data_IF_146936196131
#
_entry.id   IF_146936196131
#
_cell.length_a   1.000
_cell.length_b   1.000
_cell.length_c   1.000
_cell.angle_alpha   90.00
_cell.angle_beta   90.00
_cell.angle_gamma   90.00
#
_symmetry.space_group_name_H-M   'P 1'
#
loop_
_entity.id
_entity.type
_entity.pdbx_description
1 polymer ?
#
# COMPACT_ATOMS: atom_id res chain seq x y z
N UNK A 1 9.16 -7.32 14.95
CA UNK A 1 10.63 -7.82 14.44
C UNK A 1 11.08 -6.67 13.02
N UNK A 2 12.53 -6.50 13.21
CA UNK A 2 12.63 -5.26 12.28
C UNK A 2 14.21 -5.10 11.96
N UNK A 3 14.68 -6.31 12.58
CA UNK A 3 16.13 -6.18 12.99
C UNK A 3 17.00 -6.19 11.49
N UNK A 4 16.40 -7.35 10.94
CA UNK A 4 17.15 -8.14 9.42
C UNK A 4 16.90 -6.71 8.32
N UNK A 5 15.93 -5.84 8.33
CA UNK A 5 15.64 -4.70 7.53
C UNK A 5 17.25 -3.69 7.79
N UNK A 6 17.02 -3.68 9.18
CA UNK A 6 18.81 -2.70 9.61
C UNK A 6 19.66 -3.41 9.45
N UNK A 7 20.08 -4.98 9.23
CA UNK A 7 20.86 -5.30 8.24
C UNK A 7 21.24 -5.35 7.05
N UNK A 8 20.05 -5.41 6.28
CA UNK A 8 20.41 -4.84 4.87
C UNK A 8 20.24 -3.53 4.74
N UNK A 9 20.03 -2.91 4.98
CA UNK A 9 20.57 -1.35 5.15
C UNK A 9 21.85 -1.26 5.26
N UNK A 10 22.04 -1.32 6.59
CA UNK A 10 23.98 -1.51 7.11
C UNK A 10 24.85 -2.20 5.38
N UNK A 11 24.59 -3.42 5.33
CA UNK A 11 25.06 -4.13 4.34
C UNK A 11 25.31 -3.13 2.68
N UNK A 12 24.31 -2.01 2.76
CA UNK A 12 24.00 -1.58 1.57
C UNK A 12 23.66 -2.62 1.05
N UNK A 13 22.96 -3.40 0.81
CA UNK A 13 22.15 -4.59 0.23
C UNK A 13 21.46 -4.35 -1.34
N UNK A 14 22.01 -4.31 -2.31
CA UNK A 14 20.60 -3.81 -3.31
C UNK A 14 19.60 -4.09 -3.21
N UNK A 15 18.87 -3.50 -4.55
CA UNK A 15 17.22 -3.86 -4.24
C UNK A 15 17.16 -5.26 -4.50
N UNK A 16 15.92 -5.97 -3.35
CA UNK A 16 15.90 -7.52 -2.93
C UNK A 16 14.79 -7.83 -3.58
N UNK A 17 14.47 -9.27 -4.07
CA UNK A 17 13.13 -9.79 -3.99
C UNK A 17 12.22 -10.08 -2.74
N UNK A 18 11.19 -9.49 -3.17
CA UNK A 18 10.31 -10.11 -1.45
C UNK A 18 9.02 -10.89 -2.37
N UNK A 19 8.24 -11.29 -1.56
CA UNK A 19 7.27 -11.67 -1.00
C UNK A 19 6.07 -11.60 0.27
N UNK A 20 5.38 -11.25 -0.18
CA UNK A 20 4.39 -11.03 1.06
C UNK A 20 2.63 -11.06 0.34
N UNK A 21 1.88 -11.37 1.57
CA UNK A 21 0.59 -11.36 1.44
C UNK A 21 -0.29 -9.61 1.62
N UNK A 22 -1.10 -9.29 1.22
CA UNK A 22 -2.07 -8.23 1.39
C UNK A 22 -3.19 -8.93 2.42
N UNK A 23 -3.03 -7.53 3.13
CA UNK A 23 -3.76 -8.04 4.47
C UNK A 23 -5.11 -7.07 4.15
N UNK A 24 -4.56 -5.49 4.19
CA UNK A 24 -5.68 -4.65 4.05
C UNK A 24 -5.22 -3.03 3.69
N UNK A 25 -6.41 -2.11 3.49
CA UNK A 25 -5.73 -0.65 2.83
C UNK A 25 -6.17 -0.04 3.88
N UNK A 26 -5.82 1.29 3.57
CA UNK A 26 -5.68 2.09 4.70
C UNK A 26 -5.91 3.53 4.45
N UNK A 27 -6.11 4.56 5.10
CA UNK A 27 -5.42 5.90 4.71
C UNK A 27 -4.11 6.69 5.90
N UNK A 28 -3.35 7.15 5.56
CA UNK A 28 -2.66 8.23 6.11
C UNK A 28 -3.23 9.91 5.90
N UNK A 29 -3.52 10.56 6.95
CA UNK A 29 -2.82 11.71 6.78
C UNK A 29 -1.64 12.53 7.49
N UNK A 30 -1.52 13.51 6.62
CA UNK A 30 -0.08 14.04 6.86
C UNK A 30 -0.55 15.40 7.76
N UNK A 31 0.76 16.20 8.69
CA UNK A 31 0.36 17.21 9.27
C UNK A 31 -0.34 18.46 8.53
N UNK A 32 0.04 18.29 6.86
CA UNK A 32 -0.16 19.07 6.38
C UNK A 32 -1.70 19.15 5.58
N UNK A 33 -2.52 17.79 6.07
CA UNK A 33 -3.76 17.55 6.02
C UNK A 33 -3.96 16.48 4.60
N UNK A 34 -2.31 16.53 3.60
CA UNK A 34 -2.49 15.42 2.85
C UNK A 34 -2.76 14.23 3.33
N UNK A 35 -4.31 13.78 2.39
CA UNK A 35 -4.61 12.37 2.62
C UNK A 35 -3.81 11.16 1.52
N UNK A 36 -3.01 10.07 1.87
CA UNK A 36 -2.68 9.08 0.98
C UNK A 36 -3.23 8.18 1.39
N UNK A 37 -3.76 7.32 0.20
CA UNK A 37 -3.92 6.15 0.38
C UNK A 37 -2.90 4.72 0.45
N UNK A 38 -2.91 4.03 1.46
CA UNK A 38 -2.10 3.06 1.96
C UNK A 38 -2.40 1.34 2.08
N UNK A 39 -1.56 0.65 1.71
CA UNK A 39 -2.08 -0.73 1.96
C UNK A 39 -0.95 -1.28 2.74
N UNK A 40 -1.63 -2.29 3.13
CA UNK A 40 -0.77 -2.87 4.42
C UNK A 40 -0.24 -4.41 3.87
N UNK A 41 1.44 -4.94 3.77
CA UNK A 41 1.40 -5.83 3.75
C UNK A 41 1.54 -6.75 4.38
N UNK A 42 1.44 -7.80 4.76
CA UNK A 42 1.97 -9.05 6.24
C UNK A 42 2.84 -10.41 5.85
N UNK A 43 3.62 -11.03 6.57
CA UNK A 43 4.15 -11.85 6.31
C UNK A 43 5.10 -11.69 5.46
N UNK A 44 6.19 -10.73 5.52
CA UNK A 44 7.02 -9.92 4.15
C UNK A 44 8.54 -10.98 4.08
N UNK A 45 8.78 -11.89 3.78
CA UNK A 45 9.98 -12.54 3.66
C UNK A 45 10.81 -12.46 2.31
N UNK A 46 12.00 -12.35 1.81
CA UNK A 46 13.29 -12.83 0.96
C UNK A 46 12.41 -13.71 0.44
N UNK A 47 12.80 -13.97 -1.52
CA UNK A 47 12.66 -14.56 -2.23
C UNK A 47 12.85 -16.34 -2.01
N UNK A 48 13.74 -16.80 -0.99
CA UNK A 48 14.40 -17.85 -0.41
C UNK A 48 13.57 -17.95 0.70
N UNK A 49 12.52 -17.61 1.24
CA UNK A 49 11.77 -17.71 2.41
C UNK A 49 12.10 -17.26 3.75
N UNK A 50 13.03 -16.23 3.80
CA UNK A 50 13.88 -15.88 5.13
C UNK A 50 12.91 -14.72 5.87
N UNK A 51 12.09 -14.52 6.85
CA UNK A 51 11.50 -13.60 7.67
C UNK A 51 12.24 -12.40 7.45
N UNK A 52 11.02 -11.29 7.20
CA UNK A 52 12.12 -9.98 7.42
C UNK A 52 11.19 -9.15 7.89
N UNK A 53 9.85 -9.13 7.51
CA UNK A 53 8.91 -8.31 8.70
C UNK A 53 7.20 -9.05 8.79
N UNK A 54 6.76 -8.91 10.05
CA UNK A 54 5.46 -9.20 10.24
C UNK A 54 4.29 -8.33 9.04
N UNK A 55 4.82 -7.35 9.51
CA UNK A 55 3.80 -6.66 8.56
C UNK A 55 4.78 -4.75 8.06
N UNK A 56 4.17 -4.60 7.04
CA UNK A 56 4.62 -3.29 6.64
C UNK A 56 3.75 -2.08 6.06
N UNK A 57 2.96 -1.10 6.12
CA UNK A 57 2.44 -0.02 5.43
C UNK A 57 3.67 0.32 3.92
N UNK A 58 2.53 0.30 3.03
CA UNK A 58 3.06 1.19 1.32
C UNK A 58 1.99 2.12 1.20
N UNK A 59 2.59 3.35 0.22
CA UNK A 59 1.75 3.71 -0.43
C UNK A 59 1.28 2.84 -1.63
N UNK A 60 -0.60 3.08 -1.70
CA UNK A 60 -0.96 2.73 -2.42
C UNK A 60 -0.80 3.23 -3.79
N UNK A 61 0.29 2.89 -4.33
CA UNK A 61 0.83 3.43 -5.63
C UNK A 61 0.44 3.19 -6.68
N UNK A 62 0.37 3.91 -7.92
CA UNK A 62 -0.15 3.50 -9.18
C UNK A 62 0.20 2.11 -9.64
N UNK A 63 1.95 1.54 -9.32
CA UNK A 63 1.90 0.12 -9.50
C UNK A 63 1.43 -0.84 -8.52
N UNK A 64 0.88 -0.57 -7.87
CA UNK A 64 0.09 -1.57 -6.89
C UNK A 64 -1.13 -1.88 -7.41
N UNK A 65 -1.71 -0.34 -7.72
CA UNK A 65 -3.61 -0.20 -7.96
C UNK A 65 -3.40 -1.15 -9.88
N UNK A 66 -2.17 -1.52 -10.56
CA UNK A 66 -2.37 -2.22 -11.59
C UNK A 66 -2.55 -3.68 -11.40
N UNK A 67 -2.44 -4.46 -10.16
CA UNK A 67 -2.51 -5.46 -10.03
C UNK A 67 -4.30 -5.56 -9.79
N UNK A 68 -5.36 -4.89 -9.78
CA UNK A 68 -6.20 -4.47 -9.82
C UNK A 68 -6.87 -4.71 -7.68
N UNK A 69 -8.05 -5.16 -7.93
CA UNK A 69 -8.80 -5.25 -6.26
C UNK A 69 -7.59 -5.99 -5.86
N UNK A 70 -7.18 -6.06 -5.10
CA UNK A 70 -6.76 -6.93 -3.81
C UNK A 70 -7.69 -7.61 -2.65
N UNK A 71 -7.29 -8.77 -2.14
CA UNK A 71 -8.14 -10.07 -1.57
C UNK A 71 -7.11 -10.09 -0.17
N UNK A 72 -7.57 -10.00 0.96
CA UNK A 72 -6.52 -10.56 2.22
C UNK A 72 -6.18 -12.04 1.93
N UNK A 73 -4.87 -12.03 2.25
CA UNK A 73 -4.15 -13.33 1.47
C UNK A 73 -3.34 -13.24 -0.12
N UNK A 74 -3.64 -12.08 -0.63
CA UNK A 74 -3.33 -12.23 -1.90
C UNK A 74 -1.82 -12.03 -2.09
N UNK A 75 -0.73 -13.30 -2.90
CA UNK A 75 0.10 -12.76 -2.54
C UNK A 75 0.83 -12.21 -3.80
N UNK A 76 1.71 -10.87 -3.21
CA UNK A 76 2.88 -10.38 -3.84
C UNK A 76 4.20 -10.09 -4.09
N UNK A 77 4.90 -10.51 -4.71
CA UNK A 77 6.06 -10.19 -5.50
C UNK A 77 6.68 -9.07 -5.82
N UNK A 78 7.27 -8.51 -5.33
CA UNK A 78 8.26 -7.28 -5.64
C UNK A 78 9.62 -6.80 -5.42
N UNK A 79 9.94 -5.92 -6.11
CA UNK A 79 11.60 -5.16 -5.36
C UNK A 79 11.19 -4.29 -4.97
N UNK A 80 12.27 -4.38 -4.22
CA UNK A 80 12.37 -2.73 -3.04
C UNK A 80 13.96 -2.94 -2.40
N UNK A 81 13.94 -1.88 -1.55
CA UNK A 81 15.46 -1.24 -1.01
C UNK A 81 14.80 -1.05 0.61
N UNK A 82 16.09 -1.70 1.43
CA UNK A 82 16.18 -1.35 2.88
C UNK A 82 16.74 0.06 2.89
N UNK A 83 15.65 1.22 4.19
CA UNK A 83 16.19 2.32 4.21
C UNK A 83 15.60 2.43 5.66
N UNK A 84 16.57 3.53 6.47
CA UNK A 84 16.88 4.06 7.62
C UNK A 84 15.48 5.23 7.00
N UNK A 85 14.86 5.23 8.48
CA UNK A 85 14.06 6.61 8.52
C UNK A 85 13.96 6.90 10.10
N UNK A 86 13.53 8.10 9.91
CA UNK A 86 13.47 9.16 11.74
C UNK A 86 12.05 8.81 12.04
N UNK A 87 11.43 7.99 12.94
CA UNK A 87 10.40 7.55 13.37
C UNK A 87 10.35 8.47 14.96
N UNK A 88 8.83 8.87 14.80
CA UNK A 88 8.73 9.85 16.66
C UNK A 88 9.30 10.87 16.65
N UNK A 89 9.11 11.98 17.65
CA UNK A 89 9.54 12.45 18.54
C UNK A 89 10.29 12.47 19.79
N UNK A 90 11.48 12.28 20.11
CA UNK A 90 11.98 11.89 21.99
C UNK A 90 11.48 13.31 22.55
N UNK A 91 10.89 12.66 23.63
CA UNK A 91 10.82 13.78 24.99
C UNK A 91 12.27 14.80 24.66
N UNK A 92 13.43 14.27 24.98
CA UNK A 92 14.18 15.85 24.77
C UNK A 92 14.79 15.62 23.47
N UNK A 93 14.25 15.83 22.35
CA UNK A 93 14.18 16.93 21.29
C UNK A 93 15.37 15.80 20.46
N UNK A 94 14.96 14.66 20.42
CA UNK A 94 15.41 13.79 19.38
C UNK A 94 14.48 12.92 18.34
N UNK A 95 15.44 11.77 17.49
CA UNK A 95 13.98 10.86 16.74
C UNK A 95 14.78 9.52 16.97
N UNK A 96 13.89 8.43 17.24
CA UNK A 96 14.42 7.06 16.75
C UNK A 96 14.36 6.60 15.47
N UNK A 97 15.60 6.14 15.42
CA UNK A 97 16.02 5.58 13.86
C UNK A 97 15.19 4.33 13.72
N UNK A 98 14.26 3.91 12.28
CA UNK A 98 13.71 2.80 12.28
C UNK A 98 13.90 2.27 10.75
N UNK A 99 13.54 1.17 10.47
CA UNK A 99 13.76 0.87 9.21
C UNK A 99 12.69 0.43 8.75
N UNK A 100 12.26 0.71 7.02
CA UNK A 100 11.75 0.29 6.62
C UNK A 100 12.12 -0.55 4.71
N UNK A 101 11.18 -0.87 4.39
CA UNK A 101 11.70 -1.39 2.58
C UNK A 101 10.50 0.09 1.90
N UNK A 102 11.32 0.47 0.95
CA UNK A 102 10.95 1.91 0.37
C UNK A 102 11.48 0.98 -1.23
N UNK A 103 10.27 2.29 -1.84
CA UNK A 103 10.79 2.15 -3.40
C UNK A 103 9.97 1.12 -3.99
N UNK A 104 9.15 0.20 -3.76
CA UNK A 104 8.51 -1.34 -4.41
C UNK A 104 8.54 -0.66 -5.85
N UNK A 105 8.96 -1.63 -6.50
CA UNK A 105 8.78 -1.97 -8.06
C UNK A 105 8.77 -3.43 -8.70
N UNK A 106 8.62 -3.53 -9.80
CA UNK A 106 8.62 -5.03 -10.38
C UNK A 106 7.33 -5.57 -9.54
N UNK A 107 5.99 -4.89 -9.42
CA UNK A 107 5.34 -5.94 -8.39
C UNK A 107 4.36 -6.67 -9.63
N UNK A 108 4.07 -7.61 -8.69
CA UNK A 108 3.34 -8.48 -9.26
C UNK A 108 2.24 -9.39 -8.22
N UNK A 109 0.88 -9.85 -8.66
CA UNK A 109 0.18 -10.78 -8.04
C UNK A 109 0.37 -11.93 -8.79
N UNK A 110 0.54 -12.79 -7.44
CA UNK A 110 1.12 -14.15 -7.64
C UNK A 110 0.45 -15.49 -7.82
N UNK A 111 -0.67 -14.97 -7.03
CA UNK A 111 -1.90 -16.28 -6.86
C UNK A 111 -3.13 -15.56 -8.12
N UNK A 112 -3.90 -16.67 -8.59
CA UNK A 112 -4.31 -16.31 -9.65
C UNK A 112 -6.06 -15.79 -8.62
N UNK A 113 -6.60 -14.54 -10.31
CA UNK A 113 -8.08 -14.11 -9.20
C UNK A 113 -8.95 -13.39 -10.50
N UNK A 114 -9.81 -12.91 -10.19
CA UNK A 114 -10.53 -11.91 -11.08
C UNK A 114 -9.89 -10.84 -11.22
N UNK A 115 -9.30 -10.54 -12.09
CA UNK A 115 -8.84 -8.64 -12.24
C UNK A 115 -10.48 -7.91 -12.04
N UNK A 116 -10.17 -6.93 -11.15
CA UNK A 116 -11.18 -6.41 -11.11
C UNK A 116 -10.38 -4.46 -10.96
N UNK A 117 -10.29 -3.62 -11.97
CA UNK A 117 -9.36 -2.84 -12.02
C UNK A 117 -10.12 -1.83 -11.19
N UNK A 118 -8.84 -0.80 -10.62
CA UNK A 118 -8.84 0.39 -9.22
C UNK A 118 -8.68 1.42 -9.68
N UNK A 119 -9.21 2.62 -9.28
CA UNK A 119 -9.23 3.99 -9.69
C UNK A 119 -8.05 4.50 -9.77
N UNK A 120 -7.92 5.32 -10.80
CA UNK A 120 -6.23 6.00 -11.18
C UNK A 120 -5.97 7.16 -10.34
N UNK A 121 -6.89 7.76 -10.16
CA UNK A 121 -6.50 9.32 -9.23
C UNK A 121 -6.33 8.66 -7.85
N UNK A 122 -5.81 9.79 -7.19
CA UNK A 122 -5.40 9.41 -5.94
C UNK A 122 -6.73 9.87 -4.72
N UNK A 123 -7.24 10.75 -5.41
CA UNK A 123 -8.50 11.25 -4.72
C UNK A 123 -9.82 9.96 -5.04
N UNK A 124 -9.84 9.52 -6.02
CA UNK A 124 -10.86 7.92 -6.14
C UNK A 124 -10.74 7.12 -5.23
N UNK A 125 -9.37 6.93 -5.06
CA UNK A 125 -8.63 5.65 -3.95
C UNK A 125 -8.54 5.98 -3.10
N UNK A 126 -8.62 7.21 -2.45
CA UNK A 126 -9.11 7.55 -1.34
C UNK A 126 -10.33 7.27 -0.75
N UNK A 127 -11.24 7.05 -1.78
CA UNK A 127 -13.14 7.22 -2.03
C UNK A 127 -13.17 5.43 -1.92
N UNK A 128 -12.22 4.51 -2.43
CA UNK A 128 -12.70 3.24 -2.36
C UNK A 128 -12.06 2.96 -1.07
N UNK A 129 -10.75 3.33 -0.53
CA UNK A 129 -10.46 2.51 0.78
C UNK A 129 -11.17 3.07 1.57
N UNK A 130 -11.75 4.45 1.92
CA UNK A 130 -13.06 4.65 2.88
C UNK A 130 -14.28 3.72 2.59
N UNK A 131 -14.43 3.28 1.74
CA UNK A 131 -15.47 2.60 1.52
C UNK A 131 -15.56 1.24 1.93
N UNK A 132 -14.05 0.18 1.80
CA UNK A 132 -13.48 -1.18 1.75
C UNK A 132 -13.08 -1.30 3.30
N UNK A 133 -12.32 0.08 3.56
CA UNK A 133 -11.95 -0.41 5.12
C UNK A 133 -12.75 -0.32 6.43
N UNK A 134 -14.13 0.25 6.35
CA UNK A 134 -15.38 0.56 6.92
C UNK A 134 -15.04 1.62 7.53
N UNK A 135 -14.68 2.78 6.93
CA UNK A 135 -13.53 4.37 7.69
C UNK A 135 -14.99 4.88 8.17
N UNK A 136 -14.87 5.87 9.09
CA UNK A 136 -15.99 6.86 9.31
C UNK A 136 -16.02 7.73 8.48
N UNK A 137 -17.12 7.75 7.57
CA UNK A 137 -16.73 8.48 6.71
C UNK A 137 -17.51 10.27 7.54
N UNK A 138 -16.70 11.34 6.96
CA UNK A 138 -17.03 12.72 7.77
C UNK A 138 -17.28 13.76 6.36
N UNK A 139 -17.52 14.58 7.38
CA UNK A 139 -18.03 16.25 5.59
C UNK A 139 -16.85 16.33 5.03
N UNK A 140 -15.76 16.13 5.42
CA UNK A 140 -14.31 16.76 5.16
C UNK A 140 -14.00 15.56 4.05
N UNK A 141 -14.26 14.01 3.75
CA UNK A 141 -14.30 13.25 3.50
C UNK A 141 -15.11 12.72 2.33
N UNK A 142 -16.07 12.89 2.16
CA UNK A 142 -17.65 12.48 1.60
C UNK A 142 -17.01 13.01 0.37
N UNK A 143 -16.31 13.79 -0.10
CA UNK A 143 -16.09 14.16 -1.38
C UNK A 143 -14.97 13.25 -2.10
N UNK A 144 -14.78 12.23 -1.26
CA UNK A 144 -14.04 11.32 -1.97
C UNK A 144 -14.25 10.52 -2.44
N UNK A 145 -15.34 9.85 -1.39
CA UNK A 145 -16.42 8.22 -1.63
C UNK A 145 -17.56 9.22 -3.01
N UNK A 146 -17.89 9.99 -3.09
CA UNK A 146 -18.62 10.80 -4.42
C UNK A 146 -17.74 10.45 -5.14
N UNK A 147 -16.63 11.18 -5.27
CA UNK A 147 -15.63 10.66 -6.75
C UNK A 147 -15.24 8.74 -7.21
N UNK A 148 -15.00 8.56 -6.21
CA UNK A 148 -15.44 6.98 -6.63
C UNK A 148 -16.72 6.46 -6.74
N UNK A 149 -17.67 6.84 -6.19
CA UNK A 149 -18.73 6.36 -7.01
C UNK A 149 -18.96 6.92 -8.73
N UNK A 150 -18.63 7.98 -8.83
CA UNK A 150 -18.66 8.67 -10.26
C UNK A 150 -17.64 8.13 -11.22
N UNK A 151 -16.98 7.22 -10.66
CA UNK A 151 -16.00 6.52 -11.65
C UNK A 151 -16.62 5.26 -11.51
N UNK A 152 -17.16 4.44 -10.43
CA UNK A 152 -18.12 3.32 -11.11
C UNK A 152 -18.91 3.44 -11.41
N UNK A 153 -19.70 4.14 -11.52
CA UNK A 153 -20.54 4.46 -12.50
C UNK A 153 -20.27 4.96 -14.17
N UNK A 154 -19.22 5.55 -14.38
CA UNK A 154 -18.99 5.76 -15.56
C UNK A 154 -18.57 4.66 -16.21
N UNK A 155 -17.30 3.68 -15.37
CA UNK A 155 -16.73 2.64 -15.98
C UNK A 155 -18.41 1.55 -16.39
N UNK A 156 -19.29 1.18 -15.55
CA UNK A 156 -20.48 0.79 -15.89
C UNK A 156 -21.31 0.82 -16.71
N UNK A 157 -21.05 2.67 -17.17
CA UNK A 157 -22.44 3.11 -18.49
C UNK A 157 -21.26 2.43 -19.54
N UNK A 158 -19.96 2.18 -19.53
CA UNK A 158 -18.74 2.48 -20.55
C UNK A 158 -19.07 1.19 -21.19
N UNK A 159 -19.59 -0.26 -20.13
CA UNK A 159 -19.33 -1.73 -19.90
C UNK A 159 -20.94 -2.01 -20.54
N UNK A 160 -21.92 -1.51 -20.86
CA UNK A 160 -23.11 -1.18 -21.23
C UNK A 160 -23.17 -0.76 -22.87
N UNK A 161 -22.27 0.40 -23.02
CA UNK A 161 -22.35 1.01 -24.26
C UNK A 161 -21.50 -0.03 -25.18
N UNK A 162 -21.00 -0.84 -24.76
CA UNK A 162 -20.28 -2.19 -25.46
C UNK A 162 -20.53 -3.22 -25.76
N UNK A 163 -21.85 -3.46 -25.29
CA UNK A 163 -22.94 -4.71 -25.29
C UNK A 163 -23.88 -4.28 -26.50
#
# INVERSE_FOLDING_TARGET
>A
MKKIVKQMQKANASEQTYVAEYSCCGIKQSSQKKITPTLCLENIRLSDGTPVADHMWFKYSRRFRKLGELTPGDTIQFNASAAAYRKGRLAKGGYKTDYKLVSPKQIEKVNDGVYVPLPDTTEQMVGYVLKTAHKRISSNTIKFVEKYNDWVNKKNKNLKSEN
#
